data_IF_866389096332
#
_entry.id   IF_866389096332
#
_cell.length_a   1.000
_cell.length_b   1.000
_cell.length_c   1.000
_cell.angle_alpha   90.00
_cell.angle_beta   90.00
_cell.angle_gamma   90.00
#
_symmetry.space_group_name_H-M   'P 1'
#
loop_
_entity.id
_entity.type
_entity.pdbx_description
1 polymer ?
#
# COMPACT_ATOMS: atom_id res chain seq x y z
N UNK A 1 22.48 -10.60 4.36
CA UNK A 1 21.21 -9.61 4.99
C UNK A 1 20.52 -9.77 6.10
N UNK A 2 20.48 -9.26 6.92
CA UNK A 2 19.73 -10.00 7.98
C UNK A 2 18.16 -9.75 7.48
N UNK A 3 16.85 -10.75 8.04
CA UNK A 3 15.75 -10.46 7.74
C UNK A 3 14.60 -8.79 7.66
N UNK A 4 15.18 -8.74 8.71
CA UNK A 4 14.59 -7.17 9.40
C UNK A 4 15.28 -5.99 8.51
N UNK A 5 16.41 -5.84 8.31
CA UNK A 5 17.25 -5.04 7.22
C UNK A 5 16.85 -5.44 5.74
N UNK A 6 16.35 -6.49 5.21
CA UNK A 6 15.61 -6.40 4.10
C UNK A 6 14.06 -5.96 4.32
N UNK A 7 13.33 -6.03 4.92
CA UNK A 7 11.92 -5.27 4.98
C UNK A 7 12.68 -3.87 5.30
N UNK A 8 13.01 -3.35 6.48
CA UNK A 8 13.74 -2.11 6.35
C UNK A 8 13.84 -1.91 4.70
N UNK A 9 14.66 -2.12 3.97
CA UNK A 9 15.35 -1.74 2.90
C UNK A 9 13.92 -1.35 1.84
N UNK A 10 13.37 -2.77 1.56
CA UNK A 10 12.13 -2.64 0.55
C UNK A 10 11.22 -1.47 1.16
N UNK A 11 10.94 -1.37 2.51
CA UNK A 11 9.57 -0.55 2.77
C UNK A 11 10.05 0.72 2.58
N UNK A 12 11.61 1.07 2.38
CA UNK A 12 11.86 2.63 1.88
C UNK A 12 12.14 2.44 0.57
N UNK A 13 12.34 1.71 -0.60
CA UNK A 13 12.19 1.54 -1.43
C UNK A 13 10.43 1.49 -1.97
N UNK A 14 9.72 1.12 -1.29
CA UNK A 14 8.39 1.41 -1.53
C UNK A 14 7.99 2.55 -1.51
N UNK A 15 8.12 3.35 0.18
CA UNK A 15 8.27 4.75 0.11
C UNK A 15 8.38 5.67 -0.79
N UNK A 16 9.87 5.47 -1.30
CA UNK A 16 10.35 6.82 -2.27
C UNK A 16 9.58 6.31 -3.73
N UNK A 17 9.34 4.78 -4.43
CA UNK A 17 8.23 4.50 -5.24
C UNK A 17 6.87 5.63 -4.90
N UNK A 18 6.26 5.47 -3.65
CA UNK A 18 4.78 6.60 -4.32
C UNK A 18 5.08 7.76 -4.06
N UNK A 19 6.24 8.44 -3.07
CA UNK A 19 6.68 9.66 -3.06
C UNK A 19 7.24 10.18 -4.55
N UNK A 20 7.95 9.45 -5.42
CA UNK A 20 7.95 9.75 -6.99
C UNK A 20 6.89 9.67 -7.43
N UNK A 21 6.02 8.50 -7.71
CA UNK A 21 4.89 8.40 -8.31
C UNK A 21 3.72 9.48 -8.59
N UNK A 22 4.29 9.98 -6.85
CA UNK A 22 3.11 11.22 -6.59
C UNK A 22 3.19 12.35 -8.01
N UNK A 23 4.15 12.53 -7.87
CA UNK A 23 4.88 13.35 -9.21
C UNK A 23 3.98 13.57 -10.64
N UNK A 24 3.05 12.17 -10.62
CA UNK A 24 2.31 12.34 -11.68
C UNK A 24 1.40 12.97 -12.03
N UNK A 25 1.15 13.92 -10.39
CA UNK A 25 -0.07 14.87 -9.95
C UNK A 25 0.37 16.01 -10.97
N UNK A 26 1.76 16.25 -10.82
CA UNK A 26 1.71 17.50 -11.96
C UNK A 26 0.98 17.27 -13.44
N UNK A 27 0.28 16.21 -13.42
CA UNK A 27 -0.13 16.21 -15.27
C UNK A 27 -1.62 16.46 -15.05
N UNK A 28 -1.93 16.33 -13.78
CA UNK A 28 -3.43 16.82 -13.86
C UNK A 28 -4.11 17.95 -14.50
N UNK A 29 -5.01 17.86 -15.31
CA UNK A 29 -5.71 19.34 -15.93
C UNK A 29 -6.10 19.62 -14.32
N UNK A 30 -6.50 19.27 -13.23
CA UNK A 30 -7.25 19.83 -12.07
C UNK A 30 -6.29 20.35 -11.24
N UNK A 31 -6.56 21.86 -10.87
CA UNK A 31 -6.12 22.40 -10.14
C UNK A 31 -5.33 21.42 -8.88
N UNK A 32 -4.38 21.84 -8.35
CA UNK A 32 -3.54 20.92 -7.18
C UNK A 32 -4.25 21.18 -5.81
N UNK A 33 -5.17 19.85 -5.28
CA UNK A 33 -5.82 20.83 -4.04
C UNK A 33 -5.02 20.89 -2.68
N UNK A 34 -4.67 22.31 -2.49
CA UNK A 34 -4.38 22.77 -1.38
C UNK A 34 -5.16 21.88 -0.11
N UNK A 35 -5.46 21.07 -0.24
CA UNK A 35 -6.03 20.12 1.21
C UNK A 35 -4.11 20.35 2.00
N UNK A 36 -4.04 21.17 3.02
CA UNK A 36 -3.39 20.64 3.97
C UNK A 36 -3.54 19.46 4.63
N UNK A 37 -3.81 18.50 3.98
CA UNK A 37 -4.52 16.73 4.62
C UNK A 37 -3.69 16.39 5.89
N UNK A 38 -3.68 16.83 6.99
CA UNK A 38 -3.18 16.42 8.11
C UNK A 38 -2.86 15.12 8.10
N UNK A 39 -1.38 14.32 8.33
CA UNK A 39 -1.28 13.06 8.42
C UNK A 39 -1.93 13.27 9.55
N UNK A 40 -3.08 12.56 10.05
CA UNK A 40 -3.78 12.65 11.86
C UNK A 40 -3.19 11.12 12.59
N UNK A 41 -3.15 11.01 13.71
CA UNK A 41 -3.06 9.99 14.49
C UNK A 41 -4.00 8.93 14.03
N UNK A 42 -5.11 9.20 13.57
CA UNK A 42 -6.20 8.75 13.28
C UNK A 42 -6.28 7.61 12.15
N UNK A 43 -5.13 8.08 10.86
CA UNK A 43 -5.03 7.57 9.69
C UNK A 43 -3.68 6.86 9.62
N UNK A 44 -2.90 7.71 10.41
CA UNK A 44 -1.54 6.33 10.72
C UNK A 44 -2.05 4.87 11.07
N UNK A 45 -2.84 5.46 12.99
CA UNK A 45 -3.10 4.16 13.18
C UNK A 45 -3.81 3.31 12.92
N UNK A 46 -4.79 4.05 12.09
CA UNK A 46 -5.93 2.89 11.21
C UNK A 46 -4.86 2.20 9.62
N UNK A 47 -4.06 2.96 8.79
CA UNK A 47 -3.16 2.20 7.80
C UNK A 47 -2.34 1.20 8.85
N UNK A 48 -2.12 1.07 9.86
CA UNK A 48 -0.99 0.41 10.36
C UNK A 48 -1.51 -0.70 10.75
N UNK A 49 -2.48 -0.74 11.74
CA UNK A 49 -3.36 -1.87 11.90
C UNK A 49 -4.66 -3.02 11.06
N UNK A 50 -4.53 -2.36 9.95
CA UNK A 50 -4.93 -2.93 8.73
C UNK A 50 -3.95 -3.75 7.74
N UNK A 51 -2.77 -2.84 7.35
CA UNK A 51 -1.34 -3.40 7.39
C UNK A 51 -0.87 -4.59 8.12
N UNK A 52 -1.10 -4.13 9.38
CA UNK A 52 -0.88 -5.42 9.87
C UNK A 52 -1.54 -6.91 10.42
N UNK A 53 -2.78 -6.41 10.00
CA UNK A 53 -4.19 -7.49 9.86
C UNK A 53 -3.98 -8.44 8.88
N UNK A 54 -3.68 -7.56 7.63
CA UNK A 54 -2.94 -8.71 6.65
C UNK A 54 -2.09 -9.48 6.80
N UNK A 55 -0.97 -9.00 7.26
CA UNK A 55 0.51 -9.06 6.95
C UNK A 55 0.74 -10.37 8.22
N UNK A 56 -0.29 -10.55 9.04
CA UNK A 56 -0.43 -11.52 10.30
C UNK A 56 -0.88 -13.08 9.75
N UNK A 57 -1.29 -13.26 8.57
CA UNK A 57 -1.57 -14.15 7.82
C UNK A 57 -0.57 -15.16 6.98
N UNK A 58 0.56 -14.37 6.88
CA UNK A 58 2.03 -14.49 6.46
C UNK A 58 2.81 -15.58 8.03
N UNK A 59 2.20 -15.43 9.28
CA UNK A 59 2.64 -16.27 9.95
C UNK A 59 4.10 -16.08 10.46
N UNK A 60 4.55 -14.77 10.45
CA UNK A 60 5.90 -14.31 10.37
C UNK A 60 5.63 -12.72 10.84
N UNK A 61 6.46 -12.28 11.89
CA UNK A 61 5.95 -10.84 12.74
C UNK A 61 7.01 -10.37 11.70
N UNK A 62 8.06 -10.28 11.09
CA UNK A 62 8.47 -9.36 9.98
C UNK A 62 8.00 -9.56 8.73
N UNK A 63 7.35 -10.04 8.45
CA UNK A 63 6.48 -10.03 7.44
C UNK A 63 5.31 -9.49 7.42
N UNK A 64 4.75 -8.76 9.02
CA UNK A 64 3.71 -8.46 9.43
C UNK A 64 3.81 -6.94 9.31
N UNK A 65 5.18 -6.57 10.34
CA UNK A 65 5.70 -5.62 9.97
C UNK A 65 6.16 -4.87 9.01
N UNK A 66 6.25 -5.41 7.80
CA UNK A 66 6.55 -4.87 6.59
C UNK A 66 5.52 -4.51 5.86
N UNK A 67 4.02 -5.63 5.81
CA UNK A 67 2.70 -5.33 5.34
C UNK A 67 1.97 -3.95 5.74
N UNK A 68 2.50 -3.49 7.17
CA UNK A 68 2.30 -2.27 8.15
C UNK A 68 2.96 -1.17 7.73
N UNK A 69 4.54 -1.03 7.40
CA UNK A 69 5.19 -0.36 6.75
C UNK A 69 4.78 -0.07 5.26
N UNK A 70 4.45 -0.92 4.51
CA UNK A 70 4.03 -0.76 3.04
C UNK A 70 2.66 -0.19 3.20
N UNK A 71 1.74 -0.39 3.86
CA UNK A 71 0.59 0.10 3.76
C UNK A 71 0.41 1.83 4.38
N UNK A 72 1.12 2.20 4.83
CA UNK A 72 1.62 3.42 5.53
C UNK A 72 2.20 4.06 4.62
N UNK A 73 3.32 3.90 3.54
CA UNK A 73 3.72 4.09 2.73
C UNK A 73 2.90 4.61 1.15
N UNK A 74 2.17 4.29 1.49
CA UNK A 74 0.90 4.13 0.37
C UNK A 74 0.75 6.20 0.33
N UNK A 75 0.55 6.15 1.12
CA UNK A 75 0.28 8.40 1.56
C UNK A 75 1.49 8.99 1.36
N UNK A 76 2.58 8.55 1.11
CA UNK A 76 3.81 9.36 0.61
C UNK A 76 3.84 10.54 -0.24
N UNK A 77 2.41 10.60 -0.63
CA UNK A 77 2.09 11.60 -1.64
C UNK A 77 1.38 12.84 -0.55
N UNK A 78 1.39 12.71 0.44
CA UNK A 78 0.22 13.61 1.58
C UNK A 78 1.55 14.42 2.23
N UNK A 79 3.23 13.78 2.72
CA UNK A 79 4.07 13.99 2.92
C UNK A 79 3.69 15.33 1.88
N UNK A 80 4.15 15.23 0.39
CA UNK A 80 4.79 16.26 -0.73
C UNK A 80 3.52 17.41 -0.74
N UNK A 81 2.28 17.57 -0.08
CA UNK A 81 1.69 18.20 -0.09
C UNK A 81 1.88 19.16 1.26
N UNK A 82 2.01 18.31 2.48
CA UNK A 82 2.54 18.82 3.71
C UNK A 82 3.71 20.02 3.52
N UNK A 83 4.29 19.59 2.06
CA UNK A 83 5.40 20.31 2.39
C UNK A 83 5.49 21.10 1.08
N UNK A 84 4.46 21.56 1.04
CA UNK A 84 4.07 22.96 0.09
C UNK A 84 4.03 22.74 -1.42
N UNK A 85 4.46 21.26 -1.94
CA UNK A 85 4.70 20.81 -3.60
C UNK A 85 3.23 20.88 -3.65
N UNK A 86 3.22 21.45 -4.88
CA UNK A 86 1.32 21.34 -5.73
C UNK A 86 1.49 20.26 -6.21
N UNK A 87 1.32 19.20 -5.52
CA UNK A 87 0.72 17.70 -6.16
C UNK A 87 -1.02 17.13 -5.96
N UNK A 88 -1.37 16.37 -6.79
CA UNK A 88 -2.66 15.91 -6.01
C UNK A 88 -2.07 14.73 -5.51
N UNK A 89 -2.51 14.51 -4.17
CA UNK A 89 -2.29 13.51 -3.11
C UNK A 89 -2.10 11.88 -3.53
N UNK A 90 -3.69 11.95 -4.02
CA UNK A 90 -4.13 10.30 -4.45
C UNK A 90 -3.75 9.98 -5.52
N UNK A 91 -3.25 10.23 -6.09
CA UNK A 91 -2.40 9.69 -7.44
C UNK A 91 -1.48 8.42 -7.48
N UNK A 92 -0.88 8.27 -5.71
CA UNK A 92 -0.29 7.02 -5.47
C UNK A 92 -1.73 6.25 -4.81
N UNK A 93 -2.65 6.29 -4.73
CA UNK A 93 -3.45 5.31 -4.49
C UNK A 93 -4.24 4.89 -5.75
N UNK A 94 -3.68 4.93 -7.02
CA UNK A 94 -3.78 4.36 -8.63
C UNK A 94 -3.87 2.64 -8.62
N UNK A 95 -4.73 1.96 -8.94
CA UNK A 95 -4.16 0.51 -9.75
C UNK A 95 -2.94 0.68 -10.48
N UNK A 96 -2.28 1.54 -11.17
CA UNK A 96 -1.42 1.29 -11.65
C UNK A 96 0.24 1.73 -11.10
N UNK A 97 -0.36 2.06 -9.53
CA UNK A 97 0.75 2.58 -8.80
C UNK A 97 0.91 0.85 -8.44
N UNK A 98 -0.18 0.06 -7.79
CA UNK A 98 0.04 -0.97 -7.48
C UNK A 98 0.52 -2.11 -8.00
N UNK A 99 0.10 -2.12 -9.31
CA UNK A 99 0.64 -2.79 -10.01
C UNK A 99 2.34 -2.70 -10.34
N UNK A 100 2.77 -1.44 -10.68
CA UNK A 100 3.93 -1.24 -11.08
C UNK A 100 5.00 -1.71 -9.78
N UNK A 101 4.74 -1.06 -8.31
CA UNK A 101 5.27 -0.79 -7.02
C UNK A 101 5.44 -2.53 -7.03
N UNK A 102 4.28 -3.37 -7.21
CA UNK A 102 3.98 -4.45 -7.13
C UNK A 102 5.32 -5.67 -7.82
N UNK A 103 5.47 -5.35 -9.12
CA UNK A 103 6.41 -6.11 -10.14
C UNK A 103 7.66 -5.80 -9.76
N UNK A 104 7.61 -4.40 -9.56
CA UNK A 104 9.25 -3.35 -9.58
C UNK A 104 9.75 -4.16 -7.88
N UNK A 105 9.05 -4.39 -7.07
CA UNK A 105 9.74 -4.95 -5.77
C UNK A 105 9.71 -6.31 -5.74
N UNK A 106 8.71 -7.19 -6.67
CA UNK A 106 9.12 -8.35 -6.47
C UNK A 106 9.73 -8.72 -7.19
N UNK A 107 10.34 -7.89 -8.45
CA UNK A 107 11.35 -8.24 -9.44
C UNK A 107 13.14 -7.76 -8.60
N UNK A 108 13.03 -6.96 -8.20
CA UNK A 108 14.00 -6.36 -7.35
C UNK A 108 14.49 -6.98 -6.36
N UNK A 109 13.74 -7.44 -5.53
CA UNK A 109 14.11 -8.39 -4.15
C UNK A 109 14.01 -9.63 -4.51
N UNK A 110 13.61 -10.58 -5.73
CA UNK A 110 13.22 -12.28 -5.92
C UNK A 110 14.36 -13.11 -5.39
N UNK A 111 15.43 -13.22 -5.13
CA UNK A 111 16.80 -13.55 -4.63
C UNK A 111 17.08 -13.27 -3.63
N UNK A 112 16.25 -12.99 -2.59
CA UNK A 112 16.21 -12.06 -1.25
C UNK A 112 14.92 -12.90 -0.41
N UNK A 113 13.82 -12.88 -1.01
CA UNK A 113 12.10 -13.36 -0.91
C UNK A 113 11.77 -13.29 -2.39
N UNK A 114 11.42 -14.90 -2.51
CA UNK A 114 10.80 -14.88 -3.89
C UNK A 114 9.77 -14.10 -4.50
N UNK A 115 9.86 -13.67 -5.29
CA UNK A 115 9.01 -12.60 -6.68
C UNK A 115 7.35 -13.07 -5.88
N UNK A 116 7.27 -14.02 -5.63
CA UNK A 116 5.92 -14.23 -5.33
C UNK A 116 5.61 -13.95 -4.14
N UNK A 117 6.06 -13.71 -3.07
CA UNK A 117 6.59 -13.55 -1.30
C UNK A 117 5.93 -12.15 -1.30
N UNK A 118 7.18 -11.32 -2.04
CA UNK A 118 7.05 -9.74 -2.32
C UNK A 118 6.31 -9.27 -3.07
N UNK A 119 6.18 -9.54 -3.94
CA UNK A 119 4.45 -8.99 -4.93
C UNK A 119 3.23 -9.20 -3.79
N UNK A 120 3.02 -10.28 -3.63
CA UNK A 120 2.13 -10.48 -2.53
C UNK A 120 2.15 -9.45 -1.61
N UNK A 121 3.03 -9.22 -0.56
CA UNK A 121 2.93 -8.56 0.53
C UNK A 121 2.60 -6.95 0.25
N UNK A 122 3.38 -6.78 -1.04
CA UNK A 122 2.83 -5.26 -1.70
C UNK A 122 1.74 -4.92 -1.88
N UNK A 123 0.81 -6.09 -2.58
CA UNK A 123 -0.22 -6.13 -3.38
C UNK A 123 -1.45 -5.73 -2.43
N UNK A 124 -1.31 -6.60 -0.92
CA UNK A 124 -1.66 -7.05 -0.13
C UNK A 124 -1.68 -5.60 0.73
N UNK A 125 -0.30 -4.78 1.51
CA UNK A 125 -0.21 -3.80 1.78
C UNK A 125 -1.27 -2.72 1.15
N UNK A 126 -1.12 -2.45 0.13
CA UNK A 126 -1.88 -1.42 -0.78
C UNK A 126 -3.44 -1.74 -0.67
N UNK A 127 -4.10 -2.86 -1.10
CA UNK A 127 -5.45 -3.30 -0.98
C UNK A 127 -6.39 -2.70 0.59
N UNK A 128 -5.45 -3.09 1.62
CA UNK A 128 -5.49 -3.08 2.94
C UNK A 128 -5.17 -1.26 3.45
N UNK A 129 -4.16 -0.55 2.65
CA UNK A 129 -4.35 0.85 2.93
C UNK A 129 -5.63 1.22 2.27
N UNK A 130 -6.01 1.30 0.56
CA UNK A 130 -7.22 1.76 0.41
C UNK A 130 -8.47 1.15 1.28
N UNK A 131 -8.63 -0.20 1.85
CA UNK A 131 -9.57 -0.77 2.14
C UNK A 131 -9.87 0.24 3.54
N UNK A 132 -9.27 0.76 4.36
CA UNK A 132 -8.83 1.82 5.58
C UNK A 132 -9.09 3.48 5.02
N UNK A 133 -8.71 3.79 3.75
CA UNK A 133 -8.84 4.96 3.34
C UNK A 133 -10.89 5.16 2.88
N UNK A 134 -11.85 4.33 2.40
CA UNK A 134 -13.03 3.51 2.18
C UNK A 134 -13.74 3.86 3.78
N UNK A 135 -13.36 3.47 4.72
CA UNK A 135 -13.55 3.60 6.38
C UNK A 135 -13.67 5.50 6.69
N UNK A 136 -12.64 5.52 6.56
CA UNK A 136 -12.22 7.10 7.26
C UNK A 136 -12.82 8.34 6.42
N UNK A 137 -13.57 7.97 5.45
CA UNK A 137 -14.58 8.56 4.60
C UNK A 137 -14.22 9.14 3.88
N UNK A 138 -13.08 8.71 2.75
CA UNK A 138 -12.62 8.85 1.63
C UNK A 138 -13.28 9.65 0.44
N UNK A 139 -13.22 11.46 1.10
CA UNK A 139 -14.10 12.06 0.90
C UNK A 139 -14.22 12.82 -0.59
N UNK A 140 -13.78 11.93 -1.77
CA UNK A 140 -13.81 12.80 -3.14
C UNK A 140 -13.49 11.52 -4.08
N UNK A 141 -13.70 10.57 -3.33
CA UNK A 141 -13.31 8.88 -4.12
C UNK A 141 -11.93 9.06 -4.62
N UNK A 142 -11.60 7.61 -5.63
CA UNK A 142 -10.05 7.33 -5.92
C UNK A 142 -9.88 7.70 -7.36
N UNK A 143 -8.73 7.80 -7.68
CA UNK A 143 -8.79 7.72 -8.76
C UNK A 143 -7.52 6.67 -9.12
N UNK A 144 -8.12 5.76 -9.48
CA UNK A 144 -7.74 4.21 -9.38
C UNK A 144 -6.51 4.22 -10.83
N UNK A 145 -7.09 5.15 -11.86
CA UNK A 145 -6.46 4.68 -13.18
C UNK A 145 -5.26 6.02 -13.45
N UNK A 146 -4.95 6.76 -12.35
CA UNK A 146 -3.91 7.50 -13.24
C UNK A 146 -2.90 6.74 -13.62
N UNK A 147 -2.04 7.01 -14.62
CA UNK A 147 -2.06 8.29 -15.18
C UNK A 147 -2.75 8.91 -16.45
N UNK A 148 -3.93 7.61 -16.99
CA UNK A 148 -4.50 7.60 -17.95
C UNK A 148 -5.90 8.45 -17.80
N UNK A 149 -6.48 8.32 -16.71
CA UNK A 149 -7.14 9.27 -16.20
C UNK A 149 -7.62 9.97 -14.90
N UNK A 150 -7.83 10.97 -14.76
CA UNK A 150 -7.92 11.89 -13.19
C UNK A 150 -9.31 11.67 -13.05
N UNK A 151 -10.19 10.77 -13.22
CA UNK A 151 -11.92 10.82 -12.34
C UNK A 151 -11.30 9.97 -11.87
N UNK A 152 -12.43 10.60 -10.12
CA UNK A 152 -12.74 9.53 -9.20
C UNK A 152 -13.52 9.11 -9.29
N UNK A 153 -13.46 7.74 -8.79
CA UNK A 153 -14.53 6.52 -8.89
C UNK A 153 -14.85 6.49 -7.28
N UNK A 154 -16.22 6.38 -6.62
CA UNK A 154 -16.39 6.12 -5.41
C UNK A 154 -16.48 4.72 -5.08
N UNK A 155 -15.54 4.09 -4.22
CA UNK A 155 -16.32 2.56 -3.83
C UNK A 155 -17.07 2.49 -2.42
N UNK A 156 -17.63 1.50 -2.86
CA UNK A 156 -18.88 1.97 -2.08
C UNK A 156 -18.23 0.88 -0.52
N UNK A 157 -18.46 1.12 0.36
CA UNK A 157 -18.10 0.42 2.04
C UNK A 157 -18.17 -1.44 1.99
N UNK A 158 -18.86 -1.72 1.20
CA UNK A 158 -18.76 -3.15 1.19
C UNK A 158 -17.54 -3.96 0.85
N UNK A 159 -17.08 -3.21 -0.58
CA UNK A 159 -15.78 -2.86 -0.86
C UNK A 159 -14.47 -3.39 -0.06
N UNK A 160 -14.94 -2.45 1.40
CA UNK A 160 -13.51 -3.00 2.40
C UNK A 160 -13.45 -4.43 2.82
N UNK A 161 -14.33 -5.05 2.99
CA UNK A 161 -14.51 -6.74 3.59
C UNK A 161 -13.42 -7.77 2.12
N UNK A 162 -14.26 -7.30 0.79
CA UNK A 162 -13.27 -7.70 -0.19
C UNK A 162 -11.86 -7.15 -0.78
N UNK A 163 -11.65 -6.10 -0.34
CA UNK A 163 -10.38 -5.73 -0.56
C UNK A 163 -9.54 -6.22 0.81
N UNK A 164 -9.57 -6.70 2.13
CA UNK A 164 -9.02 -6.91 2.86
C UNK A 164 -9.22 -8.69 3.21
N UNK A 165 -10.38 -9.07 2.28
CA UNK A 165 -10.32 -10.65 2.53
C UNK A 165 -9.19 -11.13 0.89
N UNK A 166 -8.69 -10.35 0.38
CA UNK A 166 -8.62 -10.68 -0.82
C UNK A 166 -6.70 -10.26 -0.78
N UNK A 167 -6.48 -9.24 0.10
CA UNK A 167 -5.46 -9.43 0.84
C UNK A 167 -4.51 -9.97 1.16
N UNK A 168 -5.85 -10.77 2.60
CA UNK A 168 -5.42 -11.95 3.05
C UNK A 168 -5.41 -13.45 2.44
N UNK A 169 -6.04 -13.21 1.11
CA UNK A 169 -5.54 -14.63 0.54
C UNK A 169 -4.40 -14.36 -0.40
N UNK A 170 -3.81 -13.61 -0.68
CA UNK A 170 -2.78 -13.38 -1.45
C UNK A 170 -1.50 -13.63 -0.32
N UNK A 171 -1.56 -13.29 0.68
CA UNK A 171 -0.72 -13.34 1.89
C UNK A 171 -0.61 -14.88 2.22
N UNK A 172 -2.01 -15.22 2.44
CA UNK A 172 -1.74 -16.37 2.78
C UNK A 172 -1.47 -17.78 1.79
N UNK A 173 -1.73 -17.34 0.67
CA UNK A 173 -1.22 -18.36 -0.25
C UNK A 173 0.09 -18.32 -0.39
N UNK A 174 1.00 -16.76 -0.70
CA UNK A 174 1.91 -16.77 -0.62
C UNK A 174 2.95 -17.06 0.56
N UNK A 175 2.79 -17.42 1.35
CA UNK A 175 3.21 -17.78 2.78
C UNK A 175 2.28 -18.93 3.32
N UNK A 176 2.05 -19.78 2.64
CA UNK A 176 1.44 -21.60 2.81
C UNK A 176 2.07 -22.24 3.37
N UNK A 177 3.36 -22.08 2.97
CA UNK A 177 4.37 -22.78 3.52
C UNK A 177 4.78 -22.96 4.99
N UNK A 178 4.97 -21.65 6.04
CA UNK A 178 4.49 -21.17 6.90
C UNK A 178 3.28 -21.55 7.48
N UNK A 179 2.19 -21.43 6.95
CA UNK A 179 0.99 -22.00 7.66
C UNK A 179 0.88 -23.47 7.79
N UNK A 180 1.59 -24.14 6.70
CA UNK A 180 1.27 -25.57 6.60
C UNK A 180 2.75 -26.25 7.83
N UNK A 181 3.33 -25.78 7.86
CA UNK A 181 4.27 -25.90 9.45
C UNK A 181 3.98 -26.12 10.42
N UNK A 182 2.58 -25.71 11.00
CA UNK A 182 1.88 -25.08 12.29
C UNK A 182 0.83 -26.22 12.09
N UNK A 183 0.43 -26.65 11.27
CA UNK A 183 -0.23 -28.04 11.43
C UNK A 183 -0.04 -28.74 11.22
N UNK A 184 1.53 -29.78 10.70
CA UNK A 184 2.43 -30.57 11.15
C UNK A 184 3.05 -30.95 12.18
N UNK A 185 3.03 -30.41 12.75
CA UNK A 185 3.36 -30.21 14.50
C UNK A 185 2.62 -31.04 15.31
#
# INVERSE_FOLDING_TARGET
>A
MERLQLAVIASIVYAVLSVTYSFVGLLSPQPPVNVVGYITAEEILGHALFGFAVGIFSFDLVIALQATAFALAVDGGHLLTQLGVPVNPGVSHSLTFMILSTLLLGYVFRNKISFRKMAAIAMAAFLSHMAFDIIDGGFNGFQLFNPFTFASIMLPVWSVAALELLGIAFVAFAFKENILSLVRR
#
